data_IF_764629955315
#
_entry.id   IF_764629955315
#
_cell.length_a   1.000
_cell.length_b   1.000
_cell.length_c   1.000
_cell.angle_alpha   90.00
_cell.angle_beta   90.00
_cell.angle_gamma   90.00
#
_symmetry.space_group_name_H-M   'P 1'
#
loop_
_entity.id
_entity.type
_entity.pdbx_description
1 polymer ?
#
# COMPACT_ATOMS: atom_id res chain seq x y z
N UNK A 1 2.00 10.98 -33.36
CA UNK A 1 3.23 10.65 -32.28
C UNK A 1 2.10 10.94 -30.95
N UNK A 2 1.68 9.55 -30.52
CA UNK A 2 0.83 9.51 -29.05
C UNK A 2 1.88 9.96 -28.03
N UNK A 3 1.54 10.58 -27.20
CA UNK A 3 2.65 10.95 -25.92
C UNK A 3 1.24 9.96 -25.48
N UNK A 4 2.47 8.70 -24.72
CA UNK A 4 2.04 7.54 -23.84
C UNK A 4 2.14 8.02 -22.69
N UNK A 5 0.78 8.29 -22.10
CA UNK A 5 1.00 8.83 -20.59
C UNK A 5 1.19 7.26 -19.90
N UNK A 6 2.07 7.45 -19.37
CA UNK A 6 2.52 6.10 -18.68
C UNK A 6 0.83 6.71 -17.55
N UNK A 7 0.10 5.34 -17.43
CA UNK A 7 -0.85 5.71 -16.61
C UNK A 7 -0.58 4.62 -15.32
N UNK A 8 0.48 5.73 -14.58
CA UNK A 8 0.98 5.42 -13.25
C UNK A 8 -0.06 5.47 -12.53
N UNK A 9 -0.93 5.25 -12.15
CA UNK A 9 -2.50 5.37 -11.82
C UNK A 9 -2.10 4.70 -10.52
N UNK A 10 -3.04 5.89 -9.34
CA UNK A 10 -2.53 6.04 -8.60
C UNK A 10 -3.56 5.16 -7.50
N UNK A 11 -3.25 3.69 -7.69
CA UNK A 11 -4.01 2.44 -6.94
C UNK A 11 -3.77 2.99 -5.34
N UNK A 12 -3.02 3.32 -4.80
CA UNK A 12 -3.07 3.44 -3.06
C UNK A 12 -3.04 5.27 -2.48
N UNK A 13 -3.98 5.38 -1.82
CA UNK A 13 -3.60 6.60 -1.24
C UNK A 13 -3.84 6.07 -0.01
N UNK A 14 -3.51 7.36 1.52
CA UNK A 14 -3.98 7.63 2.52
C UNK A 14 -5.00 7.26 2.93
N UNK A 15 -5.42 6.53 3.58
CA UNK A 15 -6.74 5.56 4.13
C UNK A 15 -6.93 4.41 3.58
N UNK A 16 -6.70 3.79 2.33
CA UNK A 16 -6.86 2.43 1.69
C UNK A 16 -6.32 1.38 2.84
N UNK A 17 -7.32 0.61 3.30
CA UNK A 17 -6.86 -0.82 3.58
C UNK A 17 -6.30 -1.61 2.62
N UNK A 18 -4.91 -2.38 3.08
CA UNK A 18 -4.36 -3.28 2.10
C UNK A 18 -3.96 -4.35 3.06
N UNK A 19 -3.53 -5.00 2.57
CA UNK A 19 -2.45 -6.41 2.98
C UNK A 19 -0.96 -6.54 2.32
N UNK A 20 -0.52 -7.20 2.32
CA UNK A 20 0.96 -7.63 2.08
C UNK A 20 0.92 -9.18 1.42
N UNK A 21 1.38 -8.84 0.06
CA UNK A 21 1.24 -9.87 -0.78
C UNK A 21 2.39 -11.14 -0.35
N UNK A 22 3.33 -10.39 0.10
CA UNK A 22 4.63 -10.89 0.86
C UNK A 22 4.22 -11.99 2.23
N UNK A 23 2.84 -11.25 3.12
CA UNK A 23 3.02 -12.46 4.33
C UNK A 23 1.76 -13.72 3.89
N UNK A 24 2.36 -14.49 4.61
CA UNK A 24 1.20 -15.57 4.84
C UNK A 24 0.17 -15.04 5.84
N UNK A 25 -0.12 -14.29 6.77
CA UNK A 25 -0.33 -14.26 7.87
C UNK A 25 -1.92 -12.87 7.04
N UNK A 26 -3.34 -12.85 7.45
CA UNK A 26 -4.39 -12.55 6.85
C UNK A 26 -4.24 -10.83 7.74
N UNK A 27 -2.85 -10.13 7.69
CA UNK A 27 -2.86 -9.32 8.62
C UNK A 27 -3.24 -7.78 7.82
N UNK A 28 -4.04 -6.89 8.45
CA UNK A 28 -4.58 -5.46 7.44
C UNK A 28 -3.93 -4.67 8.15
N UNK A 29 -3.60 -3.56 7.21
CA UNK A 29 -2.90 -2.50 7.66
C UNK A 29 -3.46 -1.40 6.69
N UNK A 30 -3.60 -0.59 7.23
CA UNK A 30 -3.84 1.16 6.67
C UNK A 30 -2.61 1.78 6.61
N UNK A 31 -3.16 2.25 5.22
CA UNK A 31 -2.10 3.40 4.53
C UNK A 31 -1.74 4.53 5.33
N UNK A 32 -0.61 4.84 5.89
CA UNK A 32 -1.06 6.05 6.86
C UNK A 32 0.16 7.25 6.27
N UNK A 33 0.96 6.55 5.10
CA UNK A 33 2.12 7.70 4.14
C UNK A 33 2.58 7.19 3.30
N UNK A 34 3.31 8.06 2.32
CA UNK A 34 4.63 7.18 1.67
C UNK A 34 5.95 7.69 1.99
N UNK A 35 6.92 7.33 1.35
CA UNK A 35 7.74 8.43 1.73
C UNK A 35 8.88 7.86 0.32
N UNK A 36 10.22 7.61 0.08
CA UNK A 36 11.11 7.51 -0.58
C UNK A 36 12.12 6.59 -0.28
N UNK A 37 12.46 5.71 -0.48
CA UNK A 37 13.14 4.49 0.48
C UNK A 37 14.73 4.78 -0.16
N UNK A 38 15.47 3.63 0.55
CA UNK A 38 17.25 4.41 -0.37
C UNK A 38 17.46 4.01 -1.12
N UNK A 39 16.76 3.28 -2.64
CA UNK A 39 17.10 3.33 -3.55
C UNK A 39 16.15 3.87 -4.65
N UNK A 40 15.48 4.93 -4.23
CA UNK A 40 14.85 6.28 -4.67
C UNK A 40 13.43 5.25 -5.08
N UNK A 41 13.14 4.47 -4.76
CA UNK A 41 11.43 3.03 -4.71
C UNK A 41 10.47 4.45 -3.70
N UNK A 42 9.30 4.53 -4.21
CA UNK A 42 8.25 4.97 -3.53
C UNK A 42 7.73 3.51 -2.84
N UNK A 43 7.85 3.96 -1.54
CA UNK A 43 7.35 3.02 -0.82
C UNK A 43 6.06 3.82 0.14
N UNK A 44 5.41 2.52 0.67
CA UNK A 44 3.56 3.14 1.55
C UNK A 44 4.70 2.78 2.85
N UNK A 45 4.03 3.61 4.33
CA UNK A 45 4.05 3.52 5.15
C UNK A 45 2.97 2.73 5.63
N UNK A 46 2.62 1.63 6.52
CA UNK A 46 1.77 1.15 6.80
C UNK A 46 1.41 1.05 8.25
N UNK A 47 0.49 1.03 8.83
CA UNK A 47 0.09 0.72 10.56
C UNK A 47 -0.91 -0.22 10.54
N UNK A 48 -0.37 -1.31 11.45
CA UNK A 48 -1.20 -2.68 11.61
C UNK A 48 -2.34 -2.01 12.44
N UNK A 49 -3.34 -2.80 11.99
CA UNK A 49 -4.93 -2.87 12.54
C UNK A 49 -4.90 -3.81 13.25
N UNK A 50 -6.09 -3.70 14.21
CA UNK A 50 -5.95 -4.26 15.50
C UNK A 50 -5.15 -4.36 16.47
N UNK A 51 -5.12 -5.26 17.48
CA UNK A 51 -4.20 -5.21 18.91
C UNK A 51 -2.49 -4.72 18.39
N UNK A 52 -2.08 -4.60 17.27
CA UNK A 52 -0.49 -4.47 16.68
C UNK A 52 -0.38 -3.16 16.61
N UNK A 53 0.48 -2.93 17.35
CA UNK A 53 0.92 -0.99 17.14
C UNK A 53 1.87 -1.22 15.91
N UNK A 54 2.46 -1.87 15.37
CA UNK A 54 3.74 -2.01 14.45
C UNK A 54 3.16 -1.07 13.14
N UNK A 55 3.86 -0.33 13.24
CA UNK A 55 4.31 0.47 11.82
C UNK A 55 5.36 -0.09 10.99
N UNK A 56 5.35 -0.49 9.46
CA UNK A 56 6.18 -1.30 8.99
C UNK A 56 6.00 -0.37 7.07
N UNK A 57 7.03 -0.68 6.63
CA UNK A 57 7.58 0.08 5.30
C UNK A 57 7.14 -0.83 4.08
N UNK A 58 6.59 -0.86 3.33
CA UNK A 58 6.70 -1.84 1.98
C UNK A 58 6.45 -1.33 0.69
N UNK A 59 6.84 -1.89 0.14
CA UNK A 59 7.37 -1.49 -1.67
C UNK A 59 5.72 -1.91 -2.59
N UNK A 60 5.06 -0.65 -2.73
CA UNK A 60 3.78 -0.26 -3.28
C UNK A 60 3.37 -1.75 -4.79
N UNK A 61 4.39 -2.70 -5.22
CA UNK A 61 3.85 -3.77 -5.46
C UNK A 61 3.78 -4.92 -4.60
N UNK A 62 4.08 -5.15 -3.56
CA UNK A 62 3.97 -5.77 -2.39
C UNK A 62 2.56 -5.48 -1.74
N UNK A 63 1.86 -4.41 -2.35
CA UNK A 63 0.27 -4.23 -1.53
C UNK A 63 -0.81 -4.90 -2.47
N UNK A 64 -1.84 -5.18 -1.66
CA UNK A 64 -3.19 -5.62 -2.71
C UNK A 64 -4.36 -4.74 -1.41
N UNK A 65 -5.08 -3.97 -2.32
CA UNK A 65 -6.20 -3.21 -2.03
C UNK A 65 -7.15 -4.27 -1.30
N UNK A 66 -7.48 -3.89 -0.21
CA UNK A 66 -8.46 -4.63 0.03
C UNK A 66 -9.94 -4.08 0.27
N UNK A 67 -10.09 -2.16 0.06
CA UNK A 67 -11.74 -1.67 -0.50
C UNK A 67 -12.31 -1.76 -1.51
N UNK A 68 -11.43 -2.30 -2.62
CA UNK A 68 -11.98 -2.29 -3.84
C UNK A 68 -13.19 -2.27 -4.47
N UNK A 69 -14.18 -2.91 -3.09
CA UNK A 69 -15.50 -3.78 -3.38
C UNK A 69 -16.22 -3.36 -2.22
N UNK A 70 -16.35 -2.19 -1.94
CA UNK A 70 -17.23 -1.47 -0.55
C UNK A 70 -17.86 -2.78 0.13
N UNK A 71 -17.61 -3.42 0.49
CA UNK A 71 -18.23 -4.46 1.11
C UNK A 71 -17.33 -4.50 2.37
N UNK A 72 -17.65 -3.68 3.54
CA UNK A 72 -17.31 -4.38 4.93
C UNK A 72 -18.03 -5.34 5.59
#
# INVERSE_FOLDING_TARGET
MGKVRELTNFRFKIGDLVSRKSEQAAIHYCIIGFKIGDKGERVAVLKSLFKNTSVVEAPLNDLNNLLVRGKL
#
